data_IF_671057987686
#
_entry.id   IF_671057987686
#
_cell.length_a   1.000
_cell.length_b   1.000
_cell.length_c   1.000
_cell.angle_alpha   90.00
_cell.angle_beta   90.00
_cell.angle_gamma   90.00
#
_symmetry.space_group_name_H-M   'P 1'
#
loop_
_entity.id
_entity.type
_entity.pdbx_description
1 polymer ?
#
# COMPACT_ATOMS: atom_id res chain seq x y z
N UNK A 1 2.21 22.66 3.07
CA UNK A 1 1.14 22.18 3.82
C UNK A 1 1.84 20.58 3.69
N UNK A 2 1.32 20.21 5.40
CA UNK A 2 1.83 18.72 5.08
C UNK A 2 1.08 17.64 4.97
N UNK A 3 1.41 16.45 4.83
CA UNK A 3 0.54 15.33 3.60
C UNK A 3 0.13 14.59 4.13
N UNK A 4 -0.29 14.96 5.91
CA UNK A 4 -0.25 13.86 6.87
C UNK A 4 -1.74 13.53 6.83
N UNK A 5 -2.57 14.08 6.38
CA UNK A 5 -4.43 13.48 6.14
C UNK A 5 -4.66 13.15 5.45
N UNK A 6 -3.75 12.80 3.96
CA UNK A 6 -4.41 12.40 2.76
C UNK A 6 -4.82 11.64 2.58
N UNK A 7 -6.39 11.41 1.67
CA UNK A 7 -6.33 10.30 0.76
C UNK A 7 -5.93 9.80 -0.25
N UNK A 8 -5.22 9.03 0.10
CA UNK A 8 -4.99 8.30 -1.48
C UNK A 8 -5.68 7.17 -1.96
N UNK A 9 -5.97 7.33 -3.40
CA UNK A 9 -6.35 6.68 -4.24
C UNK A 9 -5.49 5.28 -4.65
N UNK A 10 -6.23 3.84 -4.51
CA UNK A 10 -5.80 2.94 -4.65
C UNK A 10 -6.60 2.38 -6.38
N UNK A 11 -5.32 1.81 -6.95
CA UNK A 11 -5.90 1.15 -8.36
C UNK A 11 -5.60 -0.01 -8.85
N UNK A 12 -5.84 -1.11 -9.33
CA UNK A 12 -5.79 -2.17 -9.72
C UNK A 12 -5.77 -2.33 -10.85
N UNK A 13 -5.15 -2.40 -11.92
CA UNK A 13 -5.34 -2.37 -13.06
C UNK A 13 -5.87 -0.89 -13.71
N UNK A 14 -5.51 0.18 -13.28
CA UNK A 14 -6.67 1.77 -14.06
C UNK A 14 -8.13 1.24 -13.13
N UNK A 15 -8.32 0.10 -12.37
CA UNK A 15 -9.96 0.10 -11.47
C UNK A 15 -9.46 0.71 -10.34
N UNK A 16 -10.37 1.91 -9.62
CA UNK A 16 -10.41 1.92 -8.52
C UNK A 16 -10.93 1.03 -7.66
N UNK A 17 -9.99 0.61 -6.30
CA UNK A 17 -10.45 -0.76 -6.00
C UNK A 17 -10.99 0.00 -4.44
N UNK A 18 -10.09 0.92 -3.79
CA UNK A 18 -10.14 1.25 -2.44
C UNK A 18 -9.42 2.73 -2.09
N UNK A 19 -9.34 3.26 -0.93
CA UNK A 19 -8.10 4.34 -0.40
C UNK A 19 -7.42 3.52 0.71
N UNK A 20 -6.17 4.63 1.15
CA UNK A 20 -5.74 4.82 2.47
C UNK A 20 -4.98 6.02 2.56
N UNK A 21 -4.96 5.95 4.19
CA UNK A 21 -4.45 7.26 4.00
C UNK A 21 -2.52 7.97 4.68
N UNK A 22 -1.87 5.99 4.81
CA UNK A 22 -0.60 5.86 4.44
C UNK A 22 -0.19 6.86 5.76
N UNK A 23 -0.30 5.63 6.59
CA UNK A 23 -0.50 6.67 8.31
C UNK A 23 0.71 5.80 8.91
N UNK A 24 1.38 4.87 8.30
CA UNK A 24 2.27 4.36 8.82
C UNK A 24 3.67 4.56 7.74
N UNK A 25 4.87 4.54 8.57
CA UNK A 25 6.29 4.40 7.44
C UNK A 25 7.21 3.95 8.45
N UNK A 26 8.24 3.17 7.76
CA UNK A 26 10.08 2.91 8.13
C UNK A 26 10.41 3.95 7.03
N UNK A 27 11.01 5.29 7.43
CA UNK A 27 11.50 5.91 6.70
C UNK A 27 12.98 5.28 5.73
N UNK A 28 13.91 5.05 7.25
CA UNK A 28 14.84 4.75 6.50
C UNK A 28 14.98 3.67 5.37
N UNK A 29 14.01 2.84 5.59
CA UNK A 29 13.54 1.63 4.22
C UNK A 29 12.88 2.20 2.62
N UNK A 30 12.74 3.27 3.39
CA UNK A 30 11.76 4.36 2.24
C UNK A 30 10.36 3.56 2.33
N UNK A 31 9.81 3.51 2.97
CA UNK A 31 8.69 2.55 3.31
C UNK A 31 7.80 3.21 3.70
N UNK A 32 6.34 3.32 3.26
CA UNK A 32 4.77 4.13 3.93
C UNK A 32 4.14 2.89 3.41
N UNK A 33 2.91 2.72 4.68
CA UNK A 33 1.98 1.21 4.74
C UNK A 33 0.67 2.34 5.09
N UNK A 34 -0.30 1.68 5.49
CA UNK A 34 -1.41 1.59 5.30
C UNK A 34 -2.70 0.76 5.33
N UNK A 35 -3.79 0.52 5.75
CA UNK A 35 -4.98 0.07 5.58
C UNK A 35 -5.81 0.66 4.38
N UNK A 36 -6.18 -0.51 3.89
CA UNK A 36 -6.91 -0.43 2.67
C UNK A 36 -8.29 -0.41 3.40
N UNK A 37 -9.02 1.11 3.12
CA UNK A 37 -10.07 1.12 2.93
C UNK A 37 -11.11 0.65 1.40
N UNK A 38 -11.82 -0.52 1.37
CA UNK A 38 -12.08 -0.76 -0.07
C UNK A 38 -13.31 -0.15 -0.48
N UNK A 39 -13.69 -0.38 -2.08
CA UNK A 39 -14.96 0.24 -2.39
C UNK A 39 -15.50 -0.81 -3.30
N UNK A 40 -16.40 -1.39 -3.13
CA UNK A 40 -17.20 -2.38 -4.03
C UNK A 40 -16.58 -3.47 -3.88
N UNK A 41 -15.93 -3.82 -2.83
CA UNK A 41 -15.04 -5.26 -2.24
C UNK A 41 -15.39 -5.98 -1.48
N UNK A 42 -16.24 -7.17 -1.88
CA UNK A 42 -16.52 -7.91 -0.84
C UNK A 42 -15.70 -9.01 0.14
N UNK A 43 -14.38 -9.11 -0.61
CA UNK A 43 -13.28 -9.79 -0.40
C UNK A 43 -12.06 -9.11 -0.73
N UNK A 44 -10.83 -9.19 -0.05
CA UNK A 44 -9.80 -8.50 -0.41
C UNK A 44 -9.11 -9.71 -0.59
N UNK A 45 -9.08 -10.64 -0.10
CA UNK A 45 -8.17 -11.99 0.00
C UNK A 45 -8.76 -12.49 -1.33
N UNK A 46 -10.05 -12.50 -1.78
CA UNK A 46 -10.46 -13.26 -3.19
C UNK A 46 -10.00 -12.53 -4.21
N UNK A 47 -10.19 -11.22 -3.83
CA UNK A 47 -9.31 -10.15 -5.42
C UNK A 47 -7.92 -10.57 -5.50
N UNK A 48 -6.98 -10.29 -4.28
CA UNK A 48 -5.84 -10.25 -4.35
C UNK A 48 -5.25 -11.85 -5.17
N UNK A 49 -5.85 -12.66 -4.38
CA UNK A 49 -5.26 -14.62 -5.13
C UNK A 49 -5.51 -14.60 -6.28
N UNK A 50 -6.87 -14.26 -6.65
CA UNK A 50 -6.94 -14.04 -8.05
C UNK A 50 -6.28 -13.73 -9.20
N UNK A 51 -5.94 -12.15 -8.91
CA UNK A 51 -5.14 -11.43 -9.57
C UNK A 51 -3.49 -11.90 -9.50
N UNK A 52 -3.28 -11.98 -8.35
CA UNK A 52 -1.57 -12.79 -8.36
C UNK A 52 -1.82 -14.36 -9.52
N UNK A 53 -3.15 -15.33 -9.31
CA UNK A 53 -2.57 -16.20 -9.55
C UNK A 53 -2.99 -15.93 -11.14
N UNK A 54 -3.47 -14.92 -11.43
CA UNK A 54 -3.98 -14.94 -12.98
C UNK A 54 -2.22 -14.15 -14.21
N UNK A 55 -2.07 -13.44 -13.24
CA UNK A 55 -0.75 -12.62 -13.22
C UNK A 55 0.56 -13.13 -12.90
N UNK A 56 0.95 -14.57 -12.23
CA UNK A 56 2.05 -15.16 -12.09
C UNK A 56 2.62 -14.25 -11.21
N UNK A 57 2.22 -13.81 -10.15
CA UNK A 57 3.05 -12.58 -9.06
C UNK A 57 2.85 -13.89 -8.13
N UNK A 58 4.50 -13.93 -7.19
CA UNK A 58 5.01 -14.33 -6.23
C UNK A 58 3.85 -14.14 -4.92
N UNK A 59 3.31 -15.48 -4.62
CA UNK A 59 2.36 -15.18 -3.18
C UNK A 59 3.48 -15.79 -2.27
N UNK A 60 3.93 -15.01 -1.09
CA UNK A 60 5.14 -14.96 0.02
C UNK A 60 4.19 -16.03 0.65
N UNK A 61 2.98 -15.94 1.83
CA UNK A 61 2.36 -16.95 2.49
C UNK A 61 0.35 -16.95 1.63
N UNK A 62 0.09 -17.40 1.87
CA UNK A 62 -1.47 -17.86 1.63
C UNK A 62 -2.22 -18.92 2.75
N UNK A 63 -2.99 -18.39 3.34
CA UNK A 63 -3.47 -18.88 4.08
C UNK A 63 -5.01 -19.48 3.74
N UNK A 64 -5.84 -20.10 3.09
CA UNK A 64 -7.17 -20.27 3.18
C UNK A 64 -8.00 -20.42 3.72
N UNK A 65 -7.75 -21.20 5.01
CA UNK A 65 -8.55 -20.98 6.35
C UNK A 65 -8.86 -19.34 6.66
N UNK A 66 -7.81 -18.81 7.32
CA UNK A 66 -7.77 -17.27 8.02
C UNK A 66 -8.47 -16.19 6.41
N UNK A 67 -8.17 -16.88 5.21
CA UNK A 67 -7.96 -15.65 4.16
C UNK A 67 -7.18 -14.48 4.23
N UNK A 68 -5.89 -15.16 4.50
CA UNK A 68 -4.44 -14.31 5.10
C UNK A 68 -4.12 -14.29 3.53
N UNK A 69 -3.67 -13.25 2.93
CA UNK A 69 -2.36 -13.32 2.10
C UNK A 69 -1.52 -12.42 1.89
N UNK A 70 0.21 -12.67 1.94
CA UNK A 70 1.34 -12.01 1.94
C UNK A 70 2.01 -11.88 0.18
N UNK A 71 1.86 -11.07 -0.26
CA UNK A 71 2.44 -10.51 -1.52
C UNK A 71 3.72 -9.89 -1.74
N UNK A 72 4.15 -10.44 -2.68
CA UNK A 72 5.41 -9.66 -3.39
C UNK A 72 4.80 -8.66 -4.32
N UNK A 73 5.68 -7.65 -4.89
CA UNK A 73 5.44 -6.89 -5.35
C UNK A 73 4.00 -6.53 -6.85
N UNK A 74 3.30 -6.22 -7.12
CA UNK A 74 1.76 -5.98 -7.58
C UNK A 74 2.38 -5.20 -8.56
N UNK A 75 2.36 -5.48 -10.24
CA UNK A 75 2.89 -4.53 -10.85
C UNK A 75 1.53 -3.24 -11.70
N UNK A 76 0.25 -3.86 -11.42
CA UNK A 76 -0.83 -3.34 -11.52
C UNK A 76 -1.03 -2.31 -10.65
N UNK A 77 -0.66 -2.57 -9.12
CA UNK A 77 -1.50 -1.71 -7.82
C UNK A 77 -0.67 -0.40 -7.93
N UNK A 78 -1.38 0.29 -7.84
CA UNK A 78 -1.07 1.83 -8.20
C UNK A 78 -1.57 2.94 -6.93
N UNK A 79 -1.06 3.84 -6.55
CA UNK A 79 -1.21 4.62 -5.47
C UNK A 79 -1.01 5.78 -6.22
N UNK A 80 -2.05 7.05 -5.87
CA UNK A 80 -1.91 8.60 -6.81
C UNK A 80 -2.50 9.18 -5.59
N UNK A 81 -2.03 10.32 -5.24
CA UNK A 81 -2.04 11.84 -4.80
C UNK A 81 -4.02 12.10 -4.89
N UNK A 82 -4.30 12.79 -4.16
CA UNK A 82 -5.25 13.86 -3.88
C UNK A 82 -5.18 14.37 -5.29
N UNK A 83 -3.93 14.88 -5.88
CA UNK A 83 -3.55 16.12 -6.61
C UNK A 83 -3.70 15.17 -8.16
N UNK A 84 -4.15 14.04 -8.27
CA UNK A 84 -3.79 12.82 -9.22
C UNK A 84 -2.49 12.50 -9.79
N UNK A 85 -1.48 12.95 -9.42
CA UNK A 85 -0.40 12.44 -8.93
C UNK A 85 -0.02 10.75 -8.62
N UNK A 86 0.38 10.17 -9.51
CA UNK A 86 0.81 8.78 -9.13
C UNK A 86 2.00 8.88 -8.20
N UNK A 87 2.48 8.01 -6.82
CA UNK A 87 3.37 7.25 -6.18
C UNK A 87 3.93 6.79 -6.72
N UNK A 88 5.67 7.33 -7.35
CA UNK A 88 6.09 6.20 -8.26
C UNK A 88 7.20 4.96 -6.94
N UNK A 89 6.25 3.79 -6.55
CA UNK A 89 7.13 3.06 -5.94
C UNK A 89 6.16 1.81 -6.45
N UNK A 90 7.21 0.79 -5.53
CA UNK A 90 6.56 -0.35 -6.08
C UNK A 90 5.57 -0.90 -4.64
N UNK A 91 4.71 -1.79 -5.13
CA UNK A 91 3.55 -1.62 -4.03
C UNK A 91 3.17 -3.46 -3.58
N UNK A 92 2.93 -3.52 -2.52
CA UNK A 92 2.63 -5.18 -1.74
C UNK A 92 1.42 -5.30 -0.94
N UNK A 93 1.00 -6.14 -0.82
CA UNK A 93 0.13 -6.38 -0.03
C UNK A 93 -0.01 -7.10 1.58
N UNK A 94 -0.41 -7.17 2.46
CA UNK A 94 -0.94 -8.58 3.41
C UNK A 94 -2.34 -8.13 4.17
N UNK A 95 -2.55 -9.41 4.57
CA UNK A 95 -3.72 -8.65 5.92
C UNK A 95 -4.95 -10.25 5.07
N UNK A 96 -5.95 -9.74 6.14
CA UNK A 96 -7.09 -11.01 5.52
C UNK A 96 -8.40 -10.03 5.77
N UNK A 97 -9.33 -10.87 5.04
CA UNK A 97 -10.60 -10.28 5.19
C UNK A 97 -10.83 -9.53 6.41
N UNK A 98 -11.00 -11.03 7.61
CA UNK A 98 -11.28 -10.49 8.35
C UNK A 98 -10.90 -8.90 9.62
N UNK A 99 -9.42 -9.05 9.57
CA UNK A 99 -8.78 -7.76 10.03
C UNK A 99 -8.26 -6.74 9.12
N UNK A 100 -8.85 -6.61 7.75
CA UNK A 100 -8.24 -5.76 6.58
C UNK A 100 -6.67 -6.26 6.01
N UNK A 101 -6.55 -5.21 4.99
CA UNK A 101 -5.21 -5.35 4.56
C UNK A 101 -4.46 -4.14 4.38
N UNK A 102 -3.42 -3.98 4.35
CA UNK A 102 -1.98 -2.67 4.62
C UNK A 102 -1.84 -3.21 2.98
N UNK A 103 -1.38 -1.78 2.49
CA UNK A 103 -0.82 -1.67 1.41
C UNK A 103 0.86 -1.53 1.64
N UNK A 104 1.85 -1.78 1.08
CA UNK A 104 3.15 -1.47 1.78
C UNK A 104 3.78 -0.75 0.08
N UNK A 105 4.02 0.31 0.36
CA UNK A 105 5.02 1.00 -0.82
C UNK A 105 5.87 1.15 -0.41
N UNK A 106 6.86 1.31 -1.37
CA UNK A 106 8.79 1.41 -1.46
C UNK A 106 8.65 2.43 -2.47
N UNK A 107 9.15 3.19 -2.00
CA UNK A 107 9.55 4.12 -2.68
C UNK A 107 11.04 5.09 -2.63
N UNK A 108 12.02 4.90 -3.70
CA UNK A 108 13.35 5.57 -3.38
C UNK A 108 13.71 6.95 -2.94
N UNK A 109 14.77 6.38 -2.70
CA UNK A 109 15.23 8.09 -2.45
C UNK A 109 15.76 8.83 -3.16
N UNK A 110 15.69 10.14 -3.66
CA UNK A 110 15.19 10.89 -2.40
C UNK A 110 13.40 11.25 -2.79
N UNK A 111 13.20 10.99 -3.87
CA UNK A 111 11.54 10.51 -4.05
C UNK A 111 10.82 10.44 -2.31
N UNK A 112 11.05 9.59 -1.63
CA UNK A 112 10.28 9.21 -0.49
C UNK A 112 10.28 10.52 0.31
N UNK A 113 11.36 10.94 0.53
CA UNK A 113 11.80 12.31 1.42
C UNK A 113 10.92 13.67 0.91
N UNK A 114 10.89 14.12 -0.46
CA UNK A 114 9.50 14.79 -1.13
C UNK A 114 8.41 14.74 -1.08
N UNK A 115 8.03 13.54 -0.86
CA UNK A 115 6.89 12.97 -0.71
C UNK A 115 6.14 12.80 0.47
N UNK A 116 7.37 12.48 1.43
CA UNK A 116 6.84 12.24 2.70
C UNK A 116 7.72 12.86 3.74
N UNK A 117 7.43 14.10 3.70
CA UNK A 117 8.89 14.82 4.77
C UNK A 117 8.46 14.71 6.07
N UNK A 118 7.46 14.58 6.52
CA UNK A 118 6.40 14.33 7.58
C UNK A 118 7.24 13.48 8.33
N UNK A 119 6.86 12.25 7.64
CA UNK A 119 7.35 11.06 8.15
C UNK A 119 9.11 10.85 8.57
N UNK A 120 10.10 11.44 7.23
CA UNK A 120 11.54 11.34 7.53
C UNK A 120 11.53 12.29 9.08
N UNK A 121 11.15 13.69 8.91
CA UNK A 121 10.79 13.97 10.16
C UNK A 121 10.52 13.45 11.49
N UNK A 122 9.44 12.82 11.19
CA UNK A 122 9.52 11.95 13.13
C UNK A 122 10.11 11.23 13.11
N UNK A 123 10.43 10.16 11.79
CA UNK A 123 11.67 9.21 12.42
C UNK A 123 12.82 10.38 12.94
N UNK A 124 13.79 11.55 12.23
CA UNK A 124 14.67 11.52 13.14
C UNK A 124 13.89 12.53 14.31
N UNK A 125 13.28 12.61 14.80
CA UNK A 125 12.63 13.13 15.83
C UNK A 125 12.74 12.30 17.28
N UNK A 126 12.70 10.80 16.80
CA UNK A 126 12.65 9.68 17.81
C UNK A 126 13.90 9.24 18.29
N UNK A 127 14.74 10.09 17.14
CA UNK A 127 16.51 9.40 17.91
C UNK A 127 17.37 10.44 17.68
N UNK A 128 16.66 11.25 18.38
CA UNK A 128 17.55 13.00 19.09
C UNK A 128 17.24 12.83 20.42
#
# INVERSE_FOLDING_TARGET
MSLIDKKHRIELDEKLIGFSFLENADAPMGVVSGMIQFENIDSGYDLFLDYCSNNRITINENDTNYKFIDTQTIPGLKVYCENGSQIKGVCAITGMDKEGFEIQIMVNYPLYEEIFPHHVKEYSEKFK
#
